data_IF_518360627330
#
_entry.id   IF_518360627330
#
_cell.length_a   1.000
_cell.length_b   1.000
_cell.length_c   1.000
_cell.angle_alpha   90.00
_cell.angle_beta   90.00
_cell.angle_gamma   90.00
#
_symmetry.space_group_name_H-M   'P 1'
#
loop_
_entity.id
_entity.type
_entity.pdbx_description
1 polymer ?
#
# COMPACT_ATOMS: atom_id res chain seq x y z
N UNK A 1 3.42 -30.98 -4.37
CA UNK A 1 4.20 -29.50 -4.46
C UNK A 1 3.08 -28.15 -4.44
N UNK A 2 2.73 -27.38 -3.13
CA UNK A 2 2.21 -26.52 -2.85
C UNK A 2 2.53 -25.80 -4.12
N UNK A 3 0.93 -24.76 -4.39
CA UNK A 3 1.34 -23.90 -5.07
C UNK A 3 1.69 -22.62 -4.61
N UNK A 4 3.26 -22.20 -4.68
CA UNK A 4 4.00 -21.26 -4.16
C UNK A 4 3.28 -19.72 -4.17
N UNK A 5 1.37 -19.44 -3.76
CA UNK A 5 1.34 -18.36 -4.19
C UNK A 5 2.01 -16.75 -4.76
N UNK A 6 2.31 -16.51 -5.66
CA UNK A 6 3.27 -15.46 -6.10
C UNK A 6 2.48 -14.23 -5.28
N UNK A 7 3.36 -14.11 -4.44
CA UNK A 7 3.31 -12.98 -3.29
C UNK A 7 3.89 -11.25 -4.03
N UNK A 8 3.09 -11.07 -4.69
CA UNK A 8 3.07 -9.63 -5.33
C UNK A 8 2.30 -8.24 -4.51
N UNK A 9 3.36 -7.72 -4.66
CA UNK A 9 3.27 -6.52 -3.78
C UNK A 9 1.68 -5.64 -4.51
N UNK A 10 0.78 -5.21 -3.98
CA UNK A 10 -0.06 -4.22 -3.92
C UNK A 10 -0.33 -2.56 -4.43
N UNK A 11 -1.16 -2.48 -5.96
CA UNK A 11 -0.99 -0.96 -5.98
C UNK A 11 -1.88 0.09 -5.09
N UNK A 12 -1.86 1.11 -4.64
CA UNK A 12 -2.23 1.99 -3.79
C UNK A 12 -2.60 3.21 -4.24
N UNK A 13 -3.73 3.80 -4.69
CA UNK A 13 -3.83 5.03 -4.97
C UNK A 13 -3.99 5.47 -3.65
N UNK A 14 -3.41 7.04 -3.37
CA UNK A 14 -4.01 8.05 -2.67
C UNK A 14 -5.20 9.08 -3.33
N UNK A 15 -6.56 8.84 -2.26
CA UNK A 15 -7.68 9.82 -2.71
C UNK A 15 -7.66 10.47 -1.47
N UNK A 16 -7.01 10.74 -0.56
CA UNK A 16 -7.09 12.00 0.84
C UNK A 16 -6.45 13.11 0.20
N UNK A 17 -6.73 14.26 0.89
CA UNK A 17 -6.64 15.89 0.26
C UNK A 17 -4.95 16.50 0.86
N UNK A 18 -3.70 15.62 1.32
CA UNK A 18 -2.81 15.72 2.02
C UNK A 18 -1.63 14.98 1.51
N UNK A 19 -0.72 15.20 2.05
CA UNK A 19 0.25 13.89 2.30
C UNK A 19 -0.11 13.01 3.18
N UNK A 20 0.69 11.85 2.84
CA UNK A 20 -0.17 10.76 4.06
C UNK A 20 1.26 9.90 3.56
N UNK A 21 2.09 9.95 5.10
CA UNK A 21 3.30 8.98 5.50
C UNK A 21 2.82 7.57 6.41
N UNK A 22 3.08 6.53 5.75
CA UNK A 22 2.66 5.39 6.54
C UNK A 22 3.85 4.47 6.67
N UNK A 23 3.92 3.44 7.62
CA UNK A 23 5.15 2.42 7.67
C UNK A 23 4.81 1.38 7.47
N UNK A 24 5.60 0.47 6.43
CA UNK A 24 5.04 -1.43 6.80
C UNK A 24 5.57 -1.96 7.98
N UNK A 25 4.61 -2.56 8.78
CA UNK A 25 4.27 -2.94 10.30
C UNK A 25 5.71 -4.67 9.54
N UNK A 26 5.46 -4.88 8.84
CA UNK A 26 6.24 -6.15 7.99
C UNK A 26 7.97 -5.86 7.57
N UNK A 27 7.84 -4.80 6.75
CA UNK A 27 9.11 -4.33 6.14
C UNK A 27 9.81 -3.43 6.40
N UNK A 28 9.30 -2.65 7.43
CA UNK A 28 9.33 -1.48 8.29
C UNK A 28 9.55 -0.76 7.07
N UNK A 29 9.56 -0.93 5.75
CA UNK A 29 9.52 0.17 4.30
C UNK A 29 8.49 1.70 5.21
N UNK A 30 9.00 2.70 4.67
CA UNK A 30 8.14 4.11 4.69
C UNK A 30 7.62 4.16 3.67
N UNK A 31 6.76 4.43 3.39
CA UNK A 31 5.58 4.58 2.00
C UNK A 31 5.10 5.99 2.41
N UNK A 32 5.16 7.31 1.52
CA UNK A 32 4.70 8.16 0.99
C UNK A 32 4.03 8.92 0.14
N UNK A 33 2.62 8.85 0.30
CA UNK A 33 2.16 9.76 -0.84
C UNK A 33 1.88 11.32 -0.76
N UNK A 34 2.43 11.51 -1.79
CA UNK A 34 2.43 13.47 -1.58
C UNK A 34 1.39 14.09 -2.06
N UNK A 35 0.68 13.53 -2.77
CA UNK A 35 -0.62 14.33 -3.16
C UNK A 35 -1.61 13.53 -4.30
N UNK A 36 -3.18 13.97 -3.43
CA UNK A 36 -3.92 13.13 -4.91
C UNK A 36 -3.99 12.24 -5.80
N UNK A 37 -4.33 11.38 -5.81
CA UNK A 37 -3.99 10.93 -7.17
C UNK A 37 -2.37 9.89 -7.12
N UNK A 38 -1.86 10.00 -5.79
CA UNK A 38 -0.44 9.52 -6.20
C UNK A 38 -0.48 7.99 -5.80
N UNK A 39 0.59 7.11 -6.76
CA UNK A 39 0.38 5.98 -6.40
C UNK A 39 1.77 5.24 -5.79
N UNK A 40 1.78 3.86 -5.09
CA UNK A 40 2.72 3.20 -4.39
C UNK A 40 2.43 1.70 -4.54
N UNK A 41 3.26 0.97 -4.45
CA UNK A 41 3.45 -0.25 -5.13
C UNK A 41 3.99 -0.66 -3.07
N UNK A 42 2.55 -1.46 -2.97
CA UNK A 42 2.83 -1.82 -1.34
C UNK A 42 3.24 -3.29 -1.13
N UNK A 43 4.09 -3.86 0.27
CA UNK A 43 4.52 -4.80 0.02
C UNK A 43 2.98 -5.95 0.37
N UNK A 44 3.40 -6.80 -0.01
CA UNK A 44 1.79 -7.49 0.00
C UNK A 44 1.84 -7.83 1.42
N UNK A 45 2.39 -8.19 2.65
CA UNK A 45 2.45 -8.54 3.80
C UNK A 45 2.16 -6.95 4.29
N UNK A 46 2.66 -5.82 4.28
CA UNK A 46 2.01 -4.71 4.90
C UNK A 46 0.56 -4.32 4.13
N UNK A 47 0.36 -4.37 2.89
CA UNK A 47 -1.11 -3.98 2.36
C UNK A 47 -1.91 -4.09 3.04
N UNK A 48 -2.42 -5.12 4.28
CA UNK A 48 -3.33 -5.19 5.00
C UNK A 48 -3.33 -4.30 5.95
N UNK A 49 -2.45 -3.49 6.39
CA UNK A 49 -3.21 -2.34 6.99
C UNK A 49 -3.08 -1.00 5.70
N UNK A 50 -2.47 -0.79 4.77
CA UNK A 50 -3.17 0.05 3.86
C UNK A 50 -4.80 -0.28 3.40
N UNK A 51 -4.95 -1.40 3.36
CA UNK A 51 -6.44 -1.50 3.21
C UNK A 51 -7.30 -0.96 3.89
N UNK A 52 -7.01 -0.69 5.41
CA UNK A 52 -8.01 -0.44 6.63
C UNK A 52 -7.85 1.16 6.06
N UNK A 53 -6.61 2.12 5.69
CA UNK A 53 -6.98 3.22 5.20
C UNK A 53 -7.22 4.21 4.15
N UNK A 54 -8.85 4.79 4.76
CA UNK A 54 -9.79 5.42 4.00
C UNK A 54 -9.52 6.23 3.11
N UNK A 55 -8.24 7.00 3.48
CA UNK A 55 -7.56 7.68 2.32
C UNK A 55 -6.69 6.69 0.75
N UNK A 56 -6.85 5.44 0.98
CA UNK A 56 -6.29 4.64 0.36
C UNK A 56 -7.25 3.43 -0.87
N UNK A 57 -7.24 3.48 -1.82
CA UNK A 57 -7.96 2.87 -2.72
C UNK A 57 -7.16 1.69 -3.23
N UNK A 58 -7.66 0.34 -3.58
CA UNK A 58 -6.33 -0.47 -3.81
C UNK A 58 -6.97 -0.41 -5.58
N UNK A 59 -5.73 -0.70 -6.78
CA UNK A 59 -6.02 0.03 -7.61
C UNK A 59 -5.50 -1.32 -8.86
N UNK A 60 -4.88 -2.17 -7.92
CA UNK A 60 -4.27 -3.64 -9.06
C UNK A 60 -3.69 -4.30 -7.74
#
# INVERSE_FOLDING_TARGET
>A
MGAQKEVRPRLFEYTGRSSLRLEGMHTRQSYHFRFPGDRLEVDYYDSFAFMAEPALRVVK
#
